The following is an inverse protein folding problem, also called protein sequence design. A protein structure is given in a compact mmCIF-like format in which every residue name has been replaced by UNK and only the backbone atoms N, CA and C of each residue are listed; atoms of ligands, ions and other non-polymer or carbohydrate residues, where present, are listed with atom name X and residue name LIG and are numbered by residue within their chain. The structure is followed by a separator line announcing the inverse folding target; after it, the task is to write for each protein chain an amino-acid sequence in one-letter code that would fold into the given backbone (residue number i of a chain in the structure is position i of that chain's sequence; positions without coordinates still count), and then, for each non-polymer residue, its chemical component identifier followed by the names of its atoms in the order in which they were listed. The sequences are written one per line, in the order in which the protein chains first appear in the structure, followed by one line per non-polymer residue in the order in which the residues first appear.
data_IF_578743568709
#
_entry.id   IF_578743568709
#
_cell.length_a   1.000
_cell.length_b   1.000
_cell.length_c   1.000
_cell.angle_alpha   90.00
_cell.angle_beta   90.00
_cell.angle_gamma   90.00
#
_symmetry.space_group_name_H-M   'P 1'
#
loop_
_entity.id
_entity.type
_entity.pdbx_description
1 polymer ?
#
# COMPACT_ATOMS: atom_id res chain seq x y z
N UNK A 1 -3.93 33.14 -3.36
CA UNK A 1 -4.72 31.92 -2.91
C UNK A 1 -4.36 30.73 -4.09
N UNK A 2 -3.60 29.79 -3.90
CA UNK A 2 -3.57 28.51 -4.83
C UNK A 2 -4.64 27.92 -5.61
N UNK A 3 -5.52 28.00 -6.73
CA UNK A 3 -6.20 27.36 -7.25
C UNK A 3 -6.11 26.06 -7.92
N UNK A 4 -6.19 24.98 -6.94
CA UNK A 4 -5.93 23.80 -7.60
C UNK A 4 -6.66 23.40 -8.80
N UNK A 5 -6.31 23.30 -9.77
CA UNK A 5 -7.18 22.86 -11.04
C UNK A 5 -7.18 21.55 -10.77
N UNK A 6 -8.50 20.57 -11.27
CA UNK A 6 -8.84 19.56 -11.26
C UNK A 6 -8.27 18.76 -12.50
N UNK A 7 -6.99 18.18 -11.90
CA UNK A 7 -6.03 17.66 -13.54
C UNK A 7 -4.83 17.54 -12.84
N UNK A 8 -4.12 18.37 -12.09
CA UNK A 8 -3.06 18.35 -11.56
C UNK A 8 -2.55 17.55 -11.02
N UNK A 9 -1.69 16.18 -11.19
CA UNK A 9 -1.51 15.07 -11.09
C UNK A 9 -0.03 15.67 -10.29
N UNK A 10 -0.15 15.69 -9.14
CA UNK A 10 1.76 15.88 -8.70
C UNK A 10 2.19 14.38 -8.16
N UNK A 11 3.50 14.11 -8.78
CA UNK A 11 3.79 12.61 -8.74
C UNK A 11 4.30 12.37 -7.38
N UNK A 12 4.51 13.37 -6.57
CA UNK A 12 4.69 13.18 -4.61
C UNK A 12 3.38 12.75 -3.89
N UNK A 13 2.32 13.04 -4.36
CA UNK A 13 1.11 13.30 -3.69
C UNK A 13 0.07 11.96 -4.18
N UNK A 14 0.35 11.02 -5.19
CA UNK A 14 -0.33 10.32 -6.05
C UNK A 14 -0.84 9.34 -5.23
N UNK A 15 -0.04 8.58 -3.95
CA UNK A 15 -0.70 7.61 -3.07
C UNK A 15 -2.11 8.19 -2.43
N UNK A 16 -1.96 9.38 -1.93
CA UNK A 16 -2.75 10.13 -1.39
C UNK A 16 -4.55 10.57 -1.77
N UNK A 17 -4.38 10.98 -3.68
CA UNK A 17 -5.26 10.96 -4.18
C UNK A 17 -6.22 10.10 -4.43
N UNK A 18 -6.25 8.82 -4.64
CA UNK A 18 -7.29 7.76 -4.75
C UNK A 18 -7.82 6.92 -3.83
N UNK A 19 -7.52 7.74 -2.69
CA UNK A 19 -8.75 7.47 -1.11
C UNK A 19 -10.26 7.51 -1.60
N UNK A 20 -10.45 6.21 -1.80
CA UNK A 20 -12.17 6.05 -1.73
C UNK A 20 -12.65 7.03 -0.45
N UNK A 21 -13.98 8.04 -0.31
CA UNK A 21 -14.50 8.24 0.74
C UNK A 21 -14.72 7.42 1.48
N UNK A 22 -14.09 7.27 2.35
CA UNK A 22 -14.01 6.10 4.08
C UNK A 22 -12.91 5.62 4.16
N UNK A 23 -11.92 5.48 3.21
CA UNK A 23 -11.02 4.89 3.27
C UNK A 23 -9.78 5.55 4.68
N UNK A 24 -8.94 4.84 5.27
CA UNK A 24 -8.17 5.93 6.44
C UNK A 24 -6.74 5.86 5.70
N UNK A 25 -6.25 6.95 5.79
CA UNK A 25 -4.88 6.85 4.89
C UNK A 25 -4.34 6.72 5.35
N UNK A 26 -4.15 6.06 6.21
CA UNK A 26 -2.99 5.23 7.22
C UNK A 26 -2.99 3.65 6.55
N UNK A 27 -3.77 3.31 6.24
CA UNK A 27 -4.42 1.72 5.92
C UNK A 27 -3.58 2.00 4.56
N UNK A 28 -4.40 2.69 3.91
CA UNK A 28 -4.22 2.86 2.64
C UNK A 28 -2.13 2.84 2.16
N UNK A 29 -1.89 4.02 2.82
CA UNK A 29 -0.12 3.77 3.03
C UNK A 29 0.20 2.77 3.41
N UNK A 30 -0.16 2.01 4.30
CA UNK A 30 0.51 0.90 4.70
C UNK A 30 0.36 -0.38 3.57
N UNK A 31 -1.26 -0.58 2.98
CA UNK A 31 -1.34 -1.16 1.96
C UNK A 31 -0.57 -1.02 0.54
N UNK A 32 -0.21 0.13 0.49
CA UNK A 32 0.78 0.34 -0.44
C UNK A 32 2.50 -0.36 0.00
N UNK A 33 2.83 0.55 0.95
CA UNK A 33 4.21 -0.27 1.26
C UNK A 33 4.16 -2.01 1.51
N UNK A 34 3.22 -2.46 2.02
CA UNK A 34 3.30 -3.63 2.07
C UNK A 34 2.80 -4.61 0.39
N UNK A 35 2.60 -4.27 -0.91
CA UNK A 35 2.66 -4.00 -1.68
C UNK A 35 4.09 -3.98 -2.75
N UNK A 36 4.78 -3.16 -2.62
CA UNK A 36 5.53 -2.56 -2.84
C UNK A 36 6.73 -3.55 -2.54
N UNK A 37 7.24 -4.15 -1.07
CA UNK A 37 7.69 -5.12 -0.47
C UNK A 37 7.45 -6.22 -0.86
N UNK A 38 6.46 -6.87 -1.24
CA UNK A 38 6.00 -7.92 -1.82
C UNK A 38 6.61 -8.25 -3.34
N UNK A 39 6.22 -7.07 -3.97
CA UNK A 39 7.08 -7.08 -5.52
C UNK A 39 8.75 -7.07 -5.29
N UNK A 40 9.30 -6.56 -4.87
CA UNK A 40 10.83 -6.36 -4.86
C UNK A 40 10.88 -7.61 -3.89
N UNK A 41 10.15 -8.48 -2.91
CA UNK A 41 10.60 -9.77 -2.98
C UNK A 41 10.07 -10.65 -4.07
N UNK A 42 9.44 -10.66 -4.83
CA UNK A 42 9.12 -11.82 -5.80
C UNK A 42 7.85 -12.79 -5.45
N UNK A 43 7.12 -11.71 -4.17
CA UNK A 43 5.75 -12.41 -3.97
C UNK A 43 6.39 -13.42 -2.51
N UNK A 44 7.65 -13.34 -2.36
CA UNK A 44 8.24 -14.22 -1.31
C UNK A 44 7.78 -13.58 0.38
N UNK A 45 6.63 -13.97 0.93
CA UNK A 45 5.84 -13.52 1.83
C UNK A 45 6.48 -13.64 3.02
N UNK A 46 7.65 -14.55 3.23
CA UNK A 46 8.65 -14.82 4.66
C UNK A 46 9.75 -13.64 4.73
N UNK A 47 10.36 -13.37 3.34
CA UNK A 47 11.14 -12.07 3.09
C UNK A 47 10.63 -10.90 3.21
N UNK A 48 9.20 -10.89 2.90
CA UNK A 48 8.65 -9.08 3.40
C UNK A 48 8.11 -8.98 4.30
N UNK A 49 7.84 -10.20 5.31
CA UNK A 49 7.51 -10.16 6.64
C UNK A 49 8.68 -9.51 7.40
N UNK A 50 10.05 -10.07 6.97
CA UNK A 50 11.80 -10.07 7.19
C UNK A 50 12.12 -8.31 7.16
N UNK A 51 11.86 -8.13 5.99
CA UNK A 51 11.79 -6.91 5.83
C UNK A 51 11.08 -5.43 6.13
N UNK A 52 9.54 -5.61 6.47
CA UNK A 52 9.12 -5.13 7.58
C UNK A 52 8.80 -5.32 8.43
N UNK A 53 9.69 -6.04 8.87
CA UNK A 53 9.51 -5.81 10.92
C UNK A 53 8.55 -6.93 11.05
N UNK A 54 7.67 -7.56 10.87
CA UNK A 54 6.61 -8.23 11.29
C UNK A 54 6.35 -9.77 11.12
N UNK A 55 5.70 -10.10 11.54
CA UNK A 55 5.46 -11.75 11.75
C UNK A 55 4.90 -12.10 10.27
N UNK A 56 5.38 -13.14 9.94
CA UNK A 56 4.51 -13.99 9.08
C UNK A 56 2.72 -13.86 8.88
N UNK A 57 2.62 -15.03 9.95
CA UNK A 57 1.23 -14.06 10.47
C UNK A 57 0.26 -13.17 10.19
N UNK A 58 1.22 -12.04 10.65
CA UNK A 58 0.75 -10.26 10.67
C UNK A 58 0.93 -9.97 9.24
N UNK A 59 1.90 -10.47 8.36
CA UNK A 59 1.38 -9.87 7.18
C UNK A 59 0.49 -10.79 6.59
N UNK A 60 -0.08 -11.34 6.77
CA UNK A 60 -1.49 -12.78 5.80
C UNK A 60 -2.67 -11.68 6.43
N UNK A 61 -2.70 -11.30 7.88
CA UNK A 61 -3.73 -11.24 8.11
C UNK A 61 -3.90 -9.38 7.75
N UNK A 62 -2.54 -8.85 7.58
CA UNK A 62 -3.37 -7.30 6.67
C UNK A 62 -3.29 -7.69 5.25
N UNK A 63 -2.40 -8.36 4.67
CA UNK A 63 -3.01 -8.61 3.20
C UNK A 63 -4.56 -9.06 3.12
N UNK A 64 -4.41 -9.83 4.18
CA UNK A 64 -6.30 -10.02 3.92
C UNK A 64 -7.26 -9.13 3.97
N UNK A 65 -6.90 -8.27 5.38
CA UNK A 65 -7.46 -6.69 5.60
C UNK A 65 -7.47 -6.06 4.26
N UNK A 66 -6.86 -5.75 3.69
CA UNK A 66 -6.41 -4.87 2.77
C UNK A 66 -6.79 -5.85 1.05
N UNK A 67 -7.19 -6.83 0.79
CA UNK A 67 -7.38 -7.48 -0.52
C UNK A 67 -5.83 -7.60 -1.06
N UNK A 68 -5.07 -7.83 -1.10
CA UNK A 68 -3.54 -7.92 -1.33
C UNK A 68 -3.89 -9.22 -1.65
N UNK A 69 -3.22 -9.31 -3.26
CA UNK A 69 -3.23 -11.17 -3.89
C UNK A 69 -2.00 -10.29 -5.05
N UNK A 70 -1.60 -11.39 -5.06
CA UNK A 70 -0.82 -11.61 -6.29
C UNK A 70 -1.43 -11.67 -7.68
N UNK A 71 -1.32 -10.60 -8.70
CA UNK A 71 -1.99 -10.44 -9.59
C UNK A 71 -1.25 -11.63 -10.52
N UNK A 72 -2.39 -12.65 -11.23
CA UNK A 72 -1.22 -13.38 -12.36
C UNK A 72 -1.60 -12.97 -13.58
#
# INVERSE_FOLDING_TARGET
PLEIRKGDSFPGIAPFFNLQPGENPLEAAERAVIIRVLEETGWRVGKAAEILGISRPTLWRKMKRYGIKKRE
#
